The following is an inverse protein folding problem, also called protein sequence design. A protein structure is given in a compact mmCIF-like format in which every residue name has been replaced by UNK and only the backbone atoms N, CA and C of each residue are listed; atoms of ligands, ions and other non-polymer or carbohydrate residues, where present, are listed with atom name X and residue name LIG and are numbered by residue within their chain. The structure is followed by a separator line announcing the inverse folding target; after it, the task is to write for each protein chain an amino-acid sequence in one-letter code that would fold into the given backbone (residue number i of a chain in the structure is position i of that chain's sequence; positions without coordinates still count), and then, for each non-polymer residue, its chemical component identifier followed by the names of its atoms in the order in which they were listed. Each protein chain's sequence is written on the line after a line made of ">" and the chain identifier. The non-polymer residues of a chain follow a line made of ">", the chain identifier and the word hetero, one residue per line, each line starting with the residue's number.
data_IF_837435739687
#
_entry.id   IF_837435739687
#
_cell.length_a   1.000
_cell.length_b   1.000
_cell.length_c   1.000
_cell.angle_alpha   90.00
_cell.angle_beta   90.00
_cell.angle_gamma   90.00
#
_symmetry.space_group_name_H-M   'P 1'
#
loop_
_entity.id
_entity.type
_entity.pdbx_description
1 polymer ?
#
# COMPACT_ATOMS: atom_id res chain seq x y z
N UNK A 1 38.97 -5.26 66.08
CA UNK A 1 38.42 -6.04 64.66
C UNK A 1 36.58 -5.81 64.36
N UNK A 2 36.17 -4.53 63.85
CA UNK A 2 34.98 -4.00 64.08
C UNK A 2 34.60 -3.09 62.99
N UNK A 3 35.85 -2.64 62.03
CA UNK A 3 35.51 -1.85 61.23
C UNK A 3 35.10 -1.88 59.34
N UNK A 4 35.07 -3.65 58.92
CA UNK A 4 35.49 -3.80 57.46
C UNK A 4 34.18 -4.30 56.88
N UNK A 5 33.04 -4.46 57.44
CA UNK A 5 31.47 -5.19 56.80
C UNK A 5 30.62 -4.25 56.58
N UNK A 6 30.88 -2.66 56.14
CA UNK A 6 29.95 -1.40 55.91
C UNK A 6 30.69 -1.46 54.51
N UNK A 7 31.49 -1.70 53.77
CA UNK A 7 32.01 -1.62 52.76
C UNK A 7 31.43 -2.34 51.06
N UNK A 8 30.90 -3.32 51.88
CA UNK A 8 30.06 -4.25 50.25
C UNK A 8 28.54 -4.18 50.12
N UNK A 9 27.82 -3.26 50.55
CA UNK A 9 26.24 -3.40 50.40
C UNK A 9 25.77 -2.13 49.50
N UNK A 10 26.66 -1.83 49.22
CA UNK A 10 26.43 -0.28 48.48
C UNK A 10 26.30 -0.68 46.59
N UNK A 11 26.82 -1.82 46.01
CA UNK A 11 26.94 -1.88 44.58
C UNK A 11 26.31 -2.81 43.93
N UNK A 12 24.86 -2.72 44.65
CA UNK A 12 23.93 -3.82 43.59
C UNK A 12 22.79 -3.21 43.57
N UNK A 13 22.69 -1.82 43.46
CA UNK A 13 21.20 -1.64 43.34
C UNK A 13 21.41 -0.40 41.73
N UNK A 14 22.41 -0.75 40.87
CA UNK A 14 22.42 0.34 39.76
C UNK A 14 22.59 -0.79 38.00
N UNK A 15 21.62 -1.95 38.32
CA UNK A 15 20.89 -2.45 37.02
C UNK A 15 19.82 -2.84 36.48
N UNK A 16 18.87 -2.40 37.23
CA UNK A 16 17.49 -2.21 37.01
C UNK A 16 16.41 -1.10 36.26
N UNK A 17 17.49 0.05 35.64
CA UNK A 17 16.59 0.74 35.36
C UNK A 17 17.04 0.25 33.37
N UNK A 18 16.33 -0.98 33.18
CA UNK A 18 15.70 -0.81 31.66
C UNK A 18 14.40 -0.73 31.86
N UNK A 19 14.44 0.70 31.65
CA UNK A 19 13.55 1.52 31.60
C UNK A 19 12.45 1.04 29.88
N UNK A 20 11.67 0.61 30.12
CA UNK A 20 10.37 0.72 28.85
C UNK A 20 10.92 2.12 28.54
N UNK A 21 11.25 1.94 27.37
CA UNK A 21 11.85 3.41 26.42
C UNK A 21 10.53 2.71 25.51
N UNK A 22 8.87 2.95 26.25
CA UNK A 22 7.94 2.92 25.09
C UNK A 22 8.38 3.61 24.00
N UNK A 23 9.27 3.97 23.26
CA UNK A 23 9.16 3.89 21.56
C UNK A 23 8.10 4.48 21.35
N UNK A 24 7.73 5.73 21.42
CA UNK A 24 6.02 6.04 20.98
C UNK A 24 6.60 5.98 19.34
N UNK A 25 6.12 5.09 18.65
CA UNK A 25 6.72 4.89 16.93
C UNK A 25 6.04 5.71 16.84
N UNK A 26 6.47 6.29 16.08
CA UNK A 26 5.82 7.73 15.18
C UNK A 26 5.25 6.92 13.82
N UNK A 27 3.88 7.80 13.66
CA UNK A 27 2.96 7.07 12.47
C UNK A 27 2.96 7.86 11.49
N UNK A 28 3.10 7.64 10.45
CA UNK A 28 3.32 8.10 9.18
C UNK A 28 1.42 8.42 8.76
N UNK A 29 1.31 9.44 7.92
CA UNK A 29 0.26 9.87 7.09
C UNK A 29 0.02 9.69 5.47
N UNK A 30 -0.82 9.49 4.80
CA UNK A 30 -0.59 9.31 3.61
C UNK A 30 -1.74 9.68 2.81
N UNK A 31 -1.66 10.76 2.13
CA UNK A 31 -2.94 11.55 1.08
C UNK A 31 -2.79 10.30 0.05
N UNK A 32 -4.41 9.60 0.14
CA UNK A 32 -4.43 8.48 -1.27
C UNK A 32 -4.85 9.64 -2.55
N UNK A 33 -5.68 10.41 -2.39
CA UNK A 33 -5.95 11.41 -3.36
C UNK A 33 -4.70 12.11 -4.18
N UNK A 34 -3.67 12.32 -3.42
CA UNK A 34 -2.20 12.51 -3.83
C UNK A 34 -1.63 11.89 -4.80
N UNK A 35 -1.40 10.35 -3.87
CA UNK A 35 -0.72 9.58 -4.70
C UNK A 35 -1.57 8.75 -5.73
N UNK A 36 -3.10 8.38 -5.53
CA UNK A 36 -3.91 8.17 -7.05
C UNK A 36 -3.69 9.49 -8.08
N UNK A 37 -3.84 10.78 -7.72
CA UNK A 37 -3.36 11.58 -9.08
C UNK A 37 -1.68 11.92 -9.60
N UNK A 38 -1.17 11.73 -8.58
CA UNK A 38 0.03 11.66 -8.95
C UNK A 38 1.60 10.67 -9.11
N UNK A 39 0.88 9.22 -8.66
CA UNK A 39 1.65 8.23 -8.95
C UNK A 39 1.55 7.99 -10.29
N UNK A 40 3.13 7.44 -10.82
CA UNK A 40 3.23 7.66 -12.25
C UNK A 40 2.56 5.81 -12.60
N UNK A 41 2.95 4.90 -11.32
CA UNK A 41 2.60 3.25 -12.14
C UNK A 41 0.72 3.61 -11.87
N UNK A 42 -0.38 4.53 -11.60
CA UNK A 42 -1.63 4.83 -11.56
C UNK A 42 -1.68 4.87 -13.21
N UNK A 43 -0.60 6.43 -14.00
CA UNK A 43 -1.32 6.61 -14.74
C UNK A 43 -0.70 5.12 -16.34
N UNK A 44 0.16 4.18 -16.02
CA UNK A 44 0.54 3.14 -16.74
C UNK A 44 0.07 2.06 -16.34
N UNK A 45 -1.03 1.65 -15.26
CA UNK A 45 -1.95 0.96 -15.39
C UNK A 45 -3.57 1.14 -15.77
N UNK A 46 -3.86 2.14 -15.61
CA UNK A 46 -4.88 3.40 -16.60
C UNK A 46 -4.68 3.27 -17.74
N UNK A 47 -3.54 3.38 -18.88
CA UNK A 47 -3.15 3.49 -19.92
C UNK A 47 -3.21 1.57 -20.12
N UNK A 48 -2.77 0.66 -19.66
CA UNK A 48 -2.76 -0.85 -19.71
C UNK A 48 -4.22 -1.03 -19.83
N UNK A 49 -5.39 -0.91 -18.89
CA UNK A 49 -6.78 -0.89 -18.94
C UNK A 49 -7.05 -0.58 -20.68
N UNK A 50 -6.65 0.64 -20.43
CA UNK A 50 -7.46 1.40 -21.68
C UNK A 50 -7.09 0.88 -22.89
N UNK A 51 -5.63 0.32 -23.02
CA UNK A 51 -5.14 -0.63 -24.50
C UNK A 51 -5.59 -1.82 -24.51
N UNK A 52 -5.57 -3.16 -23.11
CA UNK A 52 -6.56 -4.01 -23.17
C UNK A 52 -8.25 -4.27 -23.53
N UNK A 53 -8.40 -2.71 -22.85
CA UNK A 53 -10.14 -3.00 -22.90
C UNK A 53 -10.66 -2.64 -23.97
N UNK A 54 -9.69 -1.54 -24.75
CA UNK A 54 -10.01 -1.41 -26.27
C UNK A 54 -9.70 -2.68 -27.37
N UNK A 55 -8.63 -3.40 -27.25
CA UNK A 55 -8.67 -4.52 -27.81
C UNK A 55 -9.98 -5.85 -27.76
N UNK A 56 -9.83 -5.67 -26.55
CA UNK A 56 -11.31 -6.75 -25.90
C UNK A 56 -12.68 -6.31 -26.84
N UNK A 57 -12.71 -5.08 -26.89
CA UNK A 57 -13.69 -3.95 -27.33
C UNK A 57 -14.16 -4.91 -28.88
N UNK A 58 -12.71 -4.29 -29.79
CA UNK A 58 -12.73 -4.44 -31.21
C UNK A 58 -13.14 -6.13 -31.03
N UNK A 59 -11.90 -7.04 -30.46
CA UNK A 59 -12.53 -8.21 -30.39
C UNK A 59 -14.00 -9.31 -29.97
N UNK A 60 -14.61 -8.49 -29.10
CA UNK A 60 -15.93 -8.51 -29.09
C UNK A 60 -17.16 -7.89 -30.42
N UNK A 61 -16.45 -6.92 -31.00
CA UNK A 61 -17.54 -6.11 -32.27
C UNK A 61 -17.43 -7.07 -33.06
N UNK A 62 -16.08 -7.91 -33.55
CA UNK A 62 -15.78 -8.40 -34.59
C UNK A 62 -16.50 -10.36 -34.55
N UNK A 63 -16.47 -10.47 -33.35
CA UNK A 63 -17.21 -12.00 -33.28
C UNK A 63 -18.77 -12.06 -33.00
N UNK A 64 -19.10 -10.57 -32.54
CA UNK A 64 -20.40 -10.54 -33.03
C UNK A 64 -21.37 -10.40 -33.80
N UNK A 65 -20.40 -10.30 -35.08
CA UNK A 65 -20.88 -10.27 -36.97
C UNK A 65 -21.86 -11.72 -36.82
N UNK A 66 -22.93 -11.04 -37.60
CA UNK A 66 -23.63 -12.20 -37.83
C UNK A 66 -24.30 -13.50 -36.94
N UNK A 67 -24.04 -12.60 -35.44
CA UNK A 67 -24.37 -13.61 -34.49
C UNK A 67 -25.76 -12.90 -33.60
N UNK A 68 -26.55 -14.18 -33.09
CA UNK A 68 -27.68 -13.88 -32.77
C UNK A 68 -28.57 -14.76 -31.55
N UNK A 69 -29.23 -14.41 -30.69
CA UNK A 69 -29.91 -15.01 -29.43
C UNK A 69 -28.61 -15.58 -28.55
N UNK A 70 -28.89 -17.01 -28.29
CA UNK A 70 -27.56 -17.40 -27.17
C UNK A 70 -26.42 -17.37 -27.88
N UNK A 71 -25.91 -17.22 -29.08
CA UNK A 71 -24.46 -17.17 -29.74
C UNK A 71 -24.11 -16.01 -29.02
N UNK A 72 -24.94 -14.89 -29.02
CA UNK A 72 -24.62 -13.29 -29.03
C UNK A 72 -24.37 -13.01 -27.49
N UNK A 73 -25.66 -13.76 -26.59
CA UNK A 73 -25.23 -13.80 -24.85
C UNK A 73 -24.10 -14.22 -24.71
N UNK A 74 -23.58 -15.38 -25.34
CA UNK A 74 -22.03 -16.18 -25.06
C UNK A 74 -21.34 -14.81 -24.79
N UNK A 75 -21.20 -14.50 -26.11
CA UNK A 75 -19.70 -13.40 -26.71
C UNK A 75 -19.69 -12.47 -25.38
N UNK A 76 -20.98 -12.11 -25.24
CA UNK A 76 -21.44 -10.67 -24.22
C UNK A 76 -20.40 -11.17 -22.72
N UNK A 77 -20.78 -12.01 -22.17
CA UNK A 77 -20.87 -12.78 -21.15
C UNK A 77 -19.29 -13.07 -21.13
N UNK A 78 -18.48 -13.90 -22.24
CA UNK A 78 -16.95 -13.72 -22.26
C UNK A 78 -16.46 -12.44 -21.86
N UNK A 79 -16.86 -11.48 -22.87
CA UNK A 79 -16.65 -10.17 -22.91
C UNK A 79 -16.01 -9.30 -21.51
N UNK A 80 -17.52 -9.66 -20.64
CA UNK A 80 -17.23 -9.01 -19.21
C UNK A 80 -16.76 -10.10 -18.62
N UNK A 81 -16.52 -10.93 -18.64
CA UNK A 81 -15.78 -11.63 -17.82
C UNK A 81 -14.38 -11.22 -17.71
N UNK A 82 -13.78 -10.95 -19.33
CA UNK A 82 -12.12 -11.02 -20.05
C UNK A 82 -12.22 -9.54 -18.92
N UNK A 83 -12.88 -8.77 -19.45
CA UNK A 83 -13.05 -7.56 -18.26
C UNK A 83 -13.07 -7.30 -17.75
N UNK A 84 -13.60 -8.04 -16.46
CA UNK A 84 -13.49 -7.98 -14.93
C UNK A 84 -12.25 -9.04 -14.36
N UNK A 85 -11.75 -9.46 -15.26
CA UNK A 85 -10.04 -10.31 -15.07
C UNK A 85 -9.18 -8.68 -15.08
N UNK A 86 -8.84 -7.83 -16.42
CA UNK A 86 -8.29 -6.85 -16.82
C UNK A 86 -8.39 -5.85 -15.59
N UNK A 87 -9.40 -5.53 -15.13
CA UNK A 87 -9.75 -4.72 -13.99
C UNK A 87 -9.27 -5.04 -12.33
N UNK A 88 -9.28 -6.29 -12.23
CA UNK A 88 -8.68 -7.01 -11.21
C UNK A 88 -7.48 -7.23 -11.15
N UNK A 89 -6.96 -7.55 -12.49
CA UNK A 89 -5.36 -7.65 -12.24
C UNK A 89 -4.60 -5.90 -12.37
N UNK A 90 -5.42 -4.74 -12.65
CA UNK A 90 -5.25 -3.41 -12.33
C UNK A 90 -5.05 -3.26 -10.74
N UNK A 91 -6.20 -3.71 -10.78
CA UNK A 91 -6.25 -3.19 -9.02
C UNK A 91 -5.54 -4.36 -7.96
N UNK A 92 -5.14 -5.15 -8.38
CA UNK A 92 -3.60 -6.25 -7.86
C UNK A 92 -2.48 -5.23 -8.15
N UNK A 93 -1.97 -4.84 -8.88
CA UNK A 93 -0.80 -4.56 -9.33
C UNK A 93 -0.56 -3.01 -9.05
N UNK A 94 -1.78 -2.44 -8.52
CA UNK A 94 -1.70 -0.70 -7.85
C UNK A 94 -1.77 -0.98 -6.62
N UNK A 95 -2.27 -2.40 -6.07
CA UNK A 95 -2.56 -2.47 -4.28
C UNK A 95 -1.08 -3.28 -4.15
N UNK A 96 -0.28 -3.95 -4.91
CA UNK A 96 1.39 -4.44 -4.19
C UNK A 96 1.81 -3.08 -4.58
N UNK A 97 2.14 -2.13 -5.75
CA UNK A 97 2.77 -1.51 -5.29
C UNK A 97 2.66 -0.64 -4.49
N UNK A 98 1.58 -0.30 -3.39
CA UNK A 98 1.30 0.83 -2.88
C UNK A 98 1.94 -0.10 -1.75
N UNK A 99 1.35 -1.27 -0.80
CA UNK A 99 2.01 -1.89 0.12
C UNK A 99 2.92 -1.90 0.02
N UNK A 100 4.46 -2.44 -1.24
CA UNK A 100 5.29 -2.03 -1.29
C UNK A 100 6.07 -0.73 -0.84
N UNK A 101 5.43 0.19 -1.44
CA UNK A 101 5.47 1.85 -1.09
C UNK A 101 5.73 2.03 0.73
N UNK A 102 4.53 1.90 0.86
CA UNK A 102 4.40 1.57 2.20
C UNK A 102 4.99 1.30 3.24
N UNK A 103 5.62 -0.61 3.09
CA UNK A 103 6.58 -0.59 3.64
C UNK A 103 7.88 -0.19 3.48
N UNK A 104 8.05 0.02 2.68
CA UNK A 104 9.45 0.72 2.57
C UNK A 104 9.92 2.11 3.01
N UNK A 105 8.98 2.96 3.01
CA UNK A 105 8.79 4.22 3.98
C UNK A 105 8.55 4.28 4.72
N UNK A 106 8.10 2.97 5.50
CA UNK A 106 7.65 3.26 6.95
C UNK A 106 9.22 2.03 7.51
N UNK A 107 9.63 1.68 6.93
CA UNK A 107 10.84 1.30 7.14
C UNK A 107 12.18 2.10 7.12
N UNK A 108 12.16 2.49 6.60
CA UNK A 108 13.39 3.88 5.92
C UNK A 108 12.98 5.10 7.40
N UNK A 109 12.12 5.20 7.45
CA UNK A 109 11.78 6.63 7.99
C UNK A 109 11.38 5.82 9.97
N UNK A 110 11.27 4.45 10.23
CA UNK A 110 11.43 4.29 11.41
C UNK A 110 9.92 4.15 12.15
N UNK A 111 8.86 4.32 11.00
CA UNK A 111 7.77 4.47 11.67
C UNK A 111 6.97 3.34 11.93
N UNK A 112 5.89 3.10 13.03
CA UNK A 112 5.23 2.13 13.63
C UNK A 112 4.10 1.57 12.56
N UNK A 113 3.54 2.64 11.99
CA UNK A 113 2.18 2.28 11.14
C UNK A 113 2.26 3.72 9.91
N UNK A 114 1.78 3.44 8.94
CA UNK A 114 1.22 4.65 7.64
C UNK A 114 -0.10 4.52 7.84
N UNK A 115 -1.20 5.32 8.30
CA UNK A 115 -2.43 5.92 7.88
C UNK A 115 -2.65 6.64 7.30
N UNK A 116 -3.72 6.22 6.77
CA UNK A 116 -4.59 7.27 5.95
C UNK A 116 -4.74 8.53 6.18
N UNK A 117 -4.86 10.06 5.61
CA UNK A 117 -5.25 11.31 6.22
C UNK A 117 -6.42 11.45 6.49
N UNK A 118 -7.53 11.05 6.11
CA UNK A 118 -8.06 11.34 6.07
C UNK A 118 -9.28 10.99 7.81
N UNK A 119 -8.00 9.36 8.16
CA UNK A 119 -8.60 8.92 9.16
C UNK A 119 -8.09 9.28 10.19
N UNK A 120 -6.88 10.57 10.00
CA UNK A 120 -6.37 11.04 10.87
C UNK A 120 -6.65 12.31 11.30
N UNK A 121 -6.86 12.73 12.52
CA UNK A 121 -8.18 14.39 12.75
C UNK A 121 -6.60 15.19 13.13
N UNK A 122 -5.65 14.81 13.58
CA UNK A 122 -4.25 15.57 13.71
C UNK A 122 -2.89 14.56 14.38
N UNK A 123 -1.61 14.77 13.93
CA UNK A 123 -0.94 14.32 14.05
C UNK A 123 -0.79 13.56 12.57
N UNK A 124 0.70 13.10 13.30
CA UNK A 124 1.75 12.02 12.35
C UNK A 124 2.94 12.92 11.07
N UNK A 125 3.65 12.25 10.48
CA UNK A 125 4.62 12.46 9.63
C UNK A 125 3.99 12.45 8.29
N UNK A 126 4.24 13.53 7.82
CA UNK A 126 3.32 13.64 6.17
C UNK A 126 4.15 12.60 5.17
N UNK A 127 3.95 10.91 4.52
CA UNK A 127 5.23 10.37 3.87
C UNK A 127 4.18 10.70 2.44
N UNK A 128 3.61 11.19 1.98
CA UNK A 128 2.80 10.78 0.71
C UNK A 128 4.01 11.10 -0.69
N UNK A 129 4.79 12.38 -0.69
CA UNK A 129 5.13 12.33 -1.70
C UNK A 129 6.24 10.89 -1.55
N UNK A 130 6.95 10.69 -0.26
CA UNK A 130 7.94 9.41 -0.16
C UNK A 130 6.95 8.24 -1.01
N UNK A 131 6.10 8.16 -0.29
CA UNK A 131 5.02 6.91 -1.14
C UNK A 131 4.81 7.04 -2.70
N UNK A 132 4.52 8.61 -3.07
CA UNK A 132 4.63 8.14 -4.66
C UNK A 132 5.74 8.02 -5.28
N UNK A 133 6.80 8.51 -4.60
CA UNK A 133 8.30 8.30 -5.56
C UNK A 133 8.55 7.22 -5.73
N UNK A 134 7.83 5.79 -4.62
CA UNK A 134 8.32 4.45 -4.46
C UNK A 134 7.23 3.74 -5.03
N UNK A 135 6.47 4.03 -5.66
CA UNK A 135 5.63 3.28 -6.68
C UNK A 135 5.51 2.93 -7.89
N UNK A 136 6.03 1.86 -8.24
CA UNK A 136 6.35 1.40 -9.50
C UNK A 136 5.48 0.77 -10.29
#
# INVERSE_FOLDING_TARGET
>A
MKKQIIAGLLAATALLSFGCSGRNAEFGVVDMHAVESKAAVVKTVQEEVTTKGKALQDEMNTALEGKTGDERKKVLEDYTSRMNVIRSEAQNKLKASLDTALNEVAKEKGLGAVLIKEAVPQGGVDVTEDVIAKMK
#
